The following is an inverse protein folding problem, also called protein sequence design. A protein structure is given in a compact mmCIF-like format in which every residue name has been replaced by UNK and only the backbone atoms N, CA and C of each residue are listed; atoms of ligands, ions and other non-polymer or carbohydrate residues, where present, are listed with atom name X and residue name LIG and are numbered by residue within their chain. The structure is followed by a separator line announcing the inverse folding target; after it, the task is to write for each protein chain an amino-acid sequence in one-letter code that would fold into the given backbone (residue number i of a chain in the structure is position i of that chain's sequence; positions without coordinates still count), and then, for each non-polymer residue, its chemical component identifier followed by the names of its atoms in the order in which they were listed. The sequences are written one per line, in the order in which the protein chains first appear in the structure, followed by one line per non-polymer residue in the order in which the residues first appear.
data_IF_560046696010
#
_entry.id   IF_560046696010
#
_cell.length_a   1.000
_cell.length_b   1.000
_cell.length_c   1.000
_cell.angle_alpha   90.00
_cell.angle_beta   90.00
_cell.angle_gamma   90.00
#
_symmetry.space_group_name_H-M   'P 1'
#
loop_
_entity.id
_entity.type
_entity.pdbx_description
1 polymer ?
#
# COMPACT_ATOMS: atom_id res chain seq x y z
N UNK A 1 -12.47 -24.00 -27.19
CA UNK A 1 -13.71 -23.14 -26.95
C UNK A 1 -13.42 -23.11 -25.27
N UNK A 2 -13.00 -21.55 -24.82
CA UNK A 2 -12.65 -21.64 -23.36
C UNK A 2 -14.11 -21.71 -23.09
N UNK A 3 -13.81 -22.38 -21.42
CA UNK A 3 -15.32 -22.72 -20.85
C UNK A 3 -15.72 -21.37 -20.02
N UNK A 4 -16.35 -20.50 -20.74
CA UNK A 4 -17.14 -19.78 -19.88
C UNK A 4 -17.81 -20.45 -18.93
N UNK A 5 -16.82 -20.77 -17.81
CA UNK A 5 -17.80 -21.19 -16.22
C UNK A 5 -18.38 -19.57 -15.31
N UNK A 6 -19.99 -19.95 -16.01
CA UNK A 6 -20.84 -19.64 -16.06
C UNK A 6 -20.25 -18.12 -14.66
N UNK A 7 -20.95 -16.91 -14.93
CA UNK A 7 -20.83 -15.67 -13.86
C UNK A 7 -21.46 -16.33 -13.17
N UNK A 8 -21.23 -16.58 -11.65
CA UNK A 8 -22.24 -16.63 -10.57
C UNK A 8 -22.16 -15.59 -9.52
N UNK A 9 -22.82 -15.27 -8.72
CA UNK A 9 -23.05 -14.44 -7.43
C UNK A 9 -21.90 -15.46 -6.77
N UNK A 10 -22.25 -16.19 -6.97
CA UNK A 10 -21.08 -17.51 -5.80
C UNK A 10 -19.36 -17.19 -6.02
N UNK A 11 -19.20 -17.12 -7.45
CA UNK A 11 -17.88 -16.66 -7.90
C UNK A 11 -17.61 -15.58 -7.71
N UNK A 12 -17.98 -14.22 -7.83
CA UNK A 12 -17.78 -12.89 -7.84
C UNK A 12 -18.01 -12.93 -5.89
N UNK A 13 -19.06 -13.48 -5.42
CA UNK A 13 -18.77 -13.06 -3.43
C UNK A 13 -17.53 -13.96 -3.35
N UNK A 14 -17.11 -14.68 -3.90
CA UNK A 14 -15.74 -15.36 -3.27
C UNK A 14 -14.23 -14.64 -3.25
N UNK A 15 -14.76 -14.17 -4.70
CA UNK A 15 -13.58 -12.87 -5.12
C UNK A 15 -13.77 -11.32 -4.17
N UNK A 16 -14.43 -10.94 -4.65
CA UNK A 16 -15.58 -9.66 -3.66
C UNK A 16 -15.21 -9.51 -1.97
N UNK A 17 -15.38 -10.75 -1.42
CA UNK A 17 -15.07 -10.41 0.34
C UNK A 17 -14.01 -10.50 0.59
N UNK A 18 -12.76 -11.49 -0.02
CA UNK A 18 -11.58 -11.60 0.61
C UNK A 18 -10.71 -9.81 -0.11
N UNK A 19 -11.11 -9.24 -0.70
CA UNK A 19 -10.73 -7.80 -1.31
C UNK A 19 -11.16 -6.77 -0.25
N UNK A 20 -12.73 -6.63 0.17
CA UNK A 20 -13.84 -6.09 0.76
C UNK A 20 -13.21 -6.25 2.55
N UNK A 21 -12.48 -7.32 2.51
CA UNK A 21 -11.97 -7.27 3.90
C UNK A 21 -10.45 -6.93 3.98
N UNK A 22 -9.44 -6.82 3.21
CA UNK A 22 -8.33 -6.78 3.09
C UNK A 22 -8.25 -4.95 3.08
N UNK A 23 -9.22 -4.21 2.35
CA UNK A 23 -9.30 -3.12 2.00
C UNK A 23 -9.78 -2.40 3.03
N UNK A 24 -10.89 -3.24 4.24
CA UNK A 24 -11.11 -2.87 5.37
C UNK A 24 -10.30 -2.58 6.55
N UNK A 25 -9.14 -3.55 6.32
CA UNK A 25 -8.53 -2.95 7.41
C UNK A 25 -7.55 -1.94 7.93
N UNK A 26 -7.39 -1.10 6.62
CA UNK A 26 -6.45 -0.10 6.37
C UNK A 26 -6.56 1.05 7.22
N UNK A 27 -8.52 0.88 6.93
CA UNK A 27 -8.71 2.85 7.61
C UNK A 27 -9.09 2.40 9.12
N UNK A 28 -9.15 0.10 9.46
CA UNK A 28 -9.32 0.23 11.35
C UNK A 28 -7.85 0.36 11.48
N UNK A 29 -6.85 0.04 10.77
CA UNK A 29 -5.67 0.14 11.52
C UNK A 29 -5.56 1.78 11.90
N UNK A 30 -6.17 2.71 10.75
CA UNK A 30 -5.39 4.11 10.97
C UNK A 30 -6.58 4.59 12.30
N UNK A 31 -7.96 4.04 12.65
CA UNK A 31 -8.34 4.15 14.10
C UNK A 31 -7.91 4.08 14.90
N UNK A 32 -7.62 2.84 14.61
CA UNK A 32 -6.65 2.08 16.46
C UNK A 32 -5.24 2.78 16.27
N UNK A 33 -4.69 3.03 15.38
CA UNK A 33 -3.29 3.85 15.88
C UNK A 33 -3.31 5.22 15.94
N UNK A 34 -4.50 6.75 15.46
CA UNK A 34 -4.86 7.48 16.47
C UNK A 34 -5.71 7.71 17.53
N UNK A 35 -6.15 6.12 18.08
CA UNK A 35 -7.22 5.85 19.40
C UNK A 35 -5.59 6.04 20.41
N UNK A 36 -4.52 4.71 19.97
CA UNK A 36 -3.57 4.75 20.55
C UNK A 36 -2.68 6.08 21.05
N UNK A 37 -2.56 6.85 19.63
CA UNK A 37 -1.46 8.10 19.85
C UNK A 37 -2.63 8.58 21.04
N UNK A 38 -3.87 9.06 20.71
CA UNK A 38 -5.05 10.23 21.43
C UNK A 38 -4.69 9.57 22.99
N UNK A 39 -3.99 8.53 23.29
CA UNK A 39 -4.01 8.22 24.93
C UNK A 39 -3.06 9.11 25.58
N UNK A 40 -2.28 9.69 24.66
CA UNK A 40 -1.17 10.62 25.36
C UNK A 40 -1.95 12.23 25.46
N UNK A 41 -2.99 12.13 25.29
CA UNK A 41 -3.51 13.52 26.35
C UNK A 41 -3.35 14.93 25.24
N UNK A 42 -2.04 15.17 24.58
CA UNK A 42 -1.91 16.17 23.52
C UNK A 42 -2.09 15.85 22.00
N UNK A 43 -1.97 17.34 21.49
CA UNK A 43 -3.09 17.21 20.38
C UNK A 43 -1.78 17.19 19.37
N UNK A 44 -0.65 17.47 19.60
CA UNK A 44 0.26 17.54 19.05
C UNK A 44 0.66 16.39 18.25
N UNK A 45 1.05 15.44 18.73
CA UNK A 45 1.43 14.10 18.40
C UNK A 45 0.43 13.02 17.80
N UNK A 46 -1.00 13.69 17.76
CA UNK A 46 -1.95 13.37 16.97
C UNK A 46 -2.19 13.76 15.56
N UNK A 47 -1.99 15.13 15.14
CA UNK A 47 -1.56 16.09 14.58
C UNK A 47 -0.32 15.91 13.54
N UNK A 48 1.02 15.58 14.17
CA UNK A 48 2.13 14.80 13.32
C UNK A 48 1.87 13.24 13.11
N UNK A 49 1.29 12.37 13.82
CA UNK A 49 1.28 11.21 13.13
C UNK A 49 -0.01 11.47 11.87
N UNK A 50 -1.23 12.04 11.94
CA UNK A 50 -2.25 12.40 10.78
C UNK A 50 -1.20 13.11 9.61
N UNK A 51 -0.48 14.55 9.64
CA UNK A 51 0.25 14.82 9.03
C UNK A 51 1.59 14.13 8.44
N UNK A 52 1.93 13.35 8.67
CA UNK A 52 2.93 12.64 8.38
C UNK A 52 2.77 11.43 7.20
N UNK A 53 1.30 10.65 8.16
CA UNK A 53 0.82 9.35 7.61
C UNK A 53 0.11 10.34 6.06
N UNK A 54 -0.49 11.50 6.13
CA UNK A 54 -0.92 11.68 4.79
C UNK A 54 -0.27 12.52 4.07
N UNK A 55 0.81 12.79 4.20
CA UNK A 55 2.11 13.02 2.95
C UNK A 55 2.55 11.70 2.44
N UNK A 56 2.77 10.86 3.28
CA UNK A 56 3.35 9.68 2.43
C UNK A 56 2.53 8.86 2.25
N UNK A 57 1.07 9.05 2.25
CA UNK A 57 0.26 8.46 1.86
C UNK A 57 -0.30 8.78 0.02
N UNK A 58 -0.13 10.07 0.43
CA UNK A 58 -0.39 10.80 -1.34
C UNK A 58 0.83 10.77 -2.21
N UNK A 59 2.31 10.67 -1.42
CA UNK A 59 3.41 10.42 -2.52
C UNK A 59 3.12 8.70 -2.81
N UNK A 60 3.02 7.78 -2.26
CA UNK A 60 2.81 6.67 -2.56
C UNK A 60 1.84 6.37 -3.46
N UNK A 61 0.93 6.92 -3.34
CA UNK A 61 -0.52 6.93 -4.21
C UNK A 61 -0.06 7.16 -5.80
N UNK A 62 0.85 8.16 -6.12
CA UNK A 62 1.25 8.16 -7.14
C UNK A 62 1.57 6.89 -7.90
N UNK A 63 2.28 5.82 -7.00
CA UNK A 63 2.64 4.68 -7.78
C UNK A 63 1.29 3.34 -7.92
N UNK A 64 0.15 4.43 -7.50
CA UNK A 64 -1.02 3.29 -7.76
C UNK A 64 -0.87 2.66 -9.06
N UNK A 65 -0.53 3.48 -9.72
CA UNK A 65 -0.33 2.72 -11.98
C UNK A 65 0.31 1.51 -11.48
N UNK A 66 1.26 1.01 -10.97
CA UNK A 66 1.70 0.02 -10.55
C UNK A 66 0.63 -1.28 -10.62
N UNK A 67 -0.32 -1.13 -9.51
CA UNK A 67 -1.62 -1.93 -9.16
C UNK A 67 -2.18 -2.34 -10.56
N UNK A 68 -2.79 -1.50 -11.29
CA UNK A 68 -3.44 -1.48 -11.96
C UNK A 68 -3.18 -1.82 -13.39
N UNK A 69 -2.00 -1.13 -13.32
CA UNK A 69 -0.94 -1.14 -14.63
C UNK A 69 -0.60 -3.32 -14.83
N UNK A 70 -0.19 -3.79 -13.27
CA UNK A 70 0.06 -5.26 -13.45
C UNK A 70 -1.27 -5.83 -13.64
N UNK A 71 -2.60 -5.43 -12.90
CA UNK A 71 -3.21 -6.14 -13.00
C UNK A 71 -3.84 -6.22 -14.53
N UNK A 72 -3.51 -5.85 -15.55
CA UNK A 72 -4.04 -5.59 -17.01
C UNK A 72 -3.25 -6.54 -17.55
N UNK A 73 -2.18 -6.49 -17.39
CA UNK A 73 -1.03 -6.94 -18.38
C UNK A 73 -0.79 -8.51 -18.12
N UNK A 74 -1.13 -8.81 -16.50
CA UNK A 74 -1.01 -10.08 -15.87
C UNK A 74 -2.41 -11.15 -16.41
N UNK A 75 -3.71 -10.35 -16.31
CA UNK A 75 -4.60 -10.87 -16.58
C UNK A 75 -4.79 -11.30 -18.47
N UNK A 76 -4.46 -10.43 -19.31
CA UNK A 76 -3.61 -10.54 -20.28
C UNK A 76 -2.82 -11.93 -20.58
N UNK A 77 -1.64 -11.85 -19.83
CA UNK A 77 -0.56 -13.15 -19.93
C UNK A 77 -1.20 -14.66 -19.66
N UNK A 78 -1.83 -14.27 -18.72
CA UNK A 78 -2.69 -15.73 -17.87
C UNK A 78 -3.44 -16.00 -18.65
N UNK A 79 -4.76 -15.20 -19.11
CA UNK A 79 -5.53 -15.28 -19.99
C UNK A 79 -5.13 -16.30 -21.51
N UNK A 80 -3.88 -15.67 -21.94
CA UNK A 80 -3.44 -16.90 -23.29
C UNK A 80 -2.27 -17.50 -22.54
N UNK A 81 -2.27 -18.03 -21.24
CA UNK A 81 -1.81 -19.71 -20.63
C UNK A 81 -0.27 -19.13 -20.69
N UNK A 82 0.09 -17.80 -21.22
CA UNK A 82 1.76 -17.57 -20.77
C UNK A 82 2.04 -17.30 -19.50
N UNK A 83 2.05 -18.42 -18.67
CA UNK A 83 2.58 -17.80 -16.95
C UNK A 83 4.05 -17.76 -16.73
N UNK A 84 4.45 -17.97 -18.27
CA UNK A 84 6.04 -17.09 -17.79
C UNK A 84 6.43 -15.51 -17.64
N UNK A 85 5.31 -15.27 -18.74
CA UNK A 85 5.51 -13.85 -19.21
C UNK A 85 4.51 -12.91 -17.86
N UNK A 86 3.24 -13.88 -17.44
CA UNK A 86 2.76 -13.54 -15.99
C UNK A 86 3.83 -13.18 -14.64
N UNK A 87 4.50 -14.31 -14.93
CA UNK A 87 5.92 -13.90 -13.40
C UNK A 87 6.84 -13.17 -13.94
N UNK A 88 7.27 -12.84 -15.46
CA UNK A 88 7.99 -11.72 -15.77
C UNK A 88 7.61 -10.19 -15.74
N UNK A 89 6.14 -10.47 -16.24
CA UNK A 89 5.40 -8.82 -15.45
C UNK A 89 5.73 -8.84 -13.51
N UNK A 90 5.48 -9.45 -13.09
CA UNK A 90 5.40 -9.50 -11.81
C UNK A 90 6.39 -9.04 -11.52
N UNK A 91 8.04 -9.58 -11.53
CA UNK A 91 9.17 -9.35 -11.10
C UNK A 91 9.78 -7.85 -11.91
N UNK A 92 9.51 -7.46 -13.24
CA UNK A 92 9.74 -6.22 -13.37
C UNK A 92 8.75 -5.12 -12.69
N UNK A 93 7.63 -5.52 -12.51
CA UNK A 93 6.91 -4.50 -11.04
C UNK A 93 7.55 -4.15 -10.24
N UNK A 94 7.62 -5.25 -9.27
CA UNK A 94 8.59 -5.50 -7.89
C UNK A 94 9.49 -5.05 -8.31
N UNK A 95 10.85 -4.80 -9.23
CA UNK A 95 11.89 -4.26 -8.96
C UNK A 95 11.74 -2.71 -9.41
N UNK A 96 10.45 -2.39 -10.30
CA UNK A 96 10.47 -0.95 -10.47
C UNK A 96 10.08 -0.20 -9.14
N UNK A 97 9.19 -1.20 -8.16
CA UNK A 97 8.38 -0.39 -7.25
C UNK A 97 9.24 -0.20 -5.62
N UNK A 98 10.63 -1.04 -5.82
CA UNK A 98 11.98 -1.31 -5.00
C UNK A 98 12.37 -0.25 -5.45
N UNK A 99 13.21 -0.43 -6.54
CA UNK A 99 13.41 0.97 -7.22
C UNK A 99 13.04 2.47 -6.65
N UNK A 100 12.03 2.29 -7.02
CA UNK A 100 11.06 3.71 -6.56
C UNK A 100 11.12 4.08 -5.15
N UNK A 101 10.94 3.11 -4.16
CA UNK A 101 11.03 3.09 -2.78
C UNK A 101 11.99 3.49 -2.32
N UNK A 102 13.56 2.71 -2.75
CA UNK A 102 14.94 3.50 -2.59
C UNK A 102 14.87 4.67 -3.03
N UNK A 103 14.44 5.44 -3.85
CA UNK A 103 14.57 6.22 -4.46
C UNK A 103 14.00 7.30 -3.63
N UNK A 104 12.45 7.19 -2.97
CA UNK A 104 12.29 8.23 -2.26
C UNK A 104 12.94 8.11 -0.55
N UNK A 105 13.61 7.11 -0.60
CA UNK A 105 14.51 7.02 1.09
C UNK A 105 15.95 7.95 0.70
N UNK A 106 16.41 7.60 -0.40
CA UNK A 106 17.38 8.44 -0.95
C UNK A 106 17.36 9.94 -0.86
N UNK A 107 16.11 10.32 -1.41
CA UNK A 107 15.17 11.84 -1.31
C UNK A 107 14.37 11.79 -0.22
N UNK A 108 14.47 11.73 0.97
CA UNK A 108 13.80 11.59 1.87
C UNK A 108 13.87 13.30 2.43
N UNK A 109 15.40 13.79 2.74
CA UNK A 109 15.62 15.02 3.26
C UNK A 109 14.58 15.91 1.97
N UNK A 110 14.42 16.01 1.06
CA UNK A 110 14.00 17.49 -0.72
C UNK A 110 12.50 17.16 -0.33
N UNK A 111 12.09 15.45 0.12
CA UNK A 111 10.60 15.11 0.07
C UNK A 111 10.64 15.73 1.25
N UNK A 112 10.45 15.45 2.57
CA UNK A 112 9.86 16.32 4.09
C UNK A 112 10.22 17.72 3.82
N UNK A 113 11.23 18.17 3.33
CA UNK A 113 11.05 20.04 3.31
C UNK A 113 9.99 20.10 2.05
N UNK A 114 9.87 19.61 1.35
CA UNK A 114 8.76 19.88 0.22
C UNK A 114 7.30 20.05 0.60
N UNK A 115 7.28 18.76 1.71
CA UNK A 115 5.95 18.67 2.17
C UNK A 115 5.37 19.61 3.18
N UNK A 116 6.59 20.21 4.10
CA UNK A 116 6.56 21.05 5.15
C UNK A 116 5.95 22.64 4.28
N UNK A 117 6.65 22.61 3.19
CA UNK A 117 6.74 23.71 3.01
C UNK A 117 5.17 24.27 1.78
N UNK A 118 4.81 22.97 1.66
CA UNK A 118 3.18 22.83 1.06
C UNK A 118 2.23 23.08 1.99
N UNK A 119 3.01 22.28 3.07
CA UNK A 119 1.61 21.97 3.84
C UNK A 119 2.02 22.45 5.59
N UNK A 120 2.72 23.87 5.83
CA UNK A 120 2.84 23.83 7.35
C UNK A 120 2.02 23.80 7.96
N UNK A 121 2.87 23.61 9.74
CA UNK A 121 2.19 23.40 10.90
C UNK A 121 2.91 24.11 11.91
N UNK A 122 2.38 24.00 13.11
CA UNK A 122 2.94 24.24 14.06
C UNK A 122 4.50 23.77 14.52
N UNK A 123 5.29 24.25 14.79
CA UNK A 123 6.72 23.95 15.19
C UNK A 123 6.79 22.75 15.73
N UNK A 124 5.99 22.69 16.68
CA UNK A 124 6.29 21.35 17.97
C UNK A 124 5.58 20.02 16.72
N UNK A 125 4.00 20.31 15.76
CA UNK A 125 3.82 18.90 15.36
C UNK A 125 4.84 18.76 14.10
N UNK A 126 5.84 19.98 13.63
CA UNK A 126 6.40 19.86 12.57
C UNK A 126 7.43 19.04 12.82
N UNK A 127 8.38 19.09 14.03
CA UNK A 127 9.19 18.47 14.82
C UNK A 127 8.89 16.77 14.94
N UNK A 128 7.85 16.72 15.58
CA UNK A 128 7.09 15.17 15.46
C UNK A 128 6.84 14.36 14.47
N UNK A 129 6.20 15.40 13.64
CA UNK A 129 5.80 14.56 11.83
C UNK A 129 7.16 14.29 11.13
N UNK A 130 8.69 14.95 11.52
CA UNK A 130 9.55 14.56 10.76
C UNK A 130 10.54 13.89 11.62
N UNK A 131 10.70 13.38 12.33
CA UNK A 131 10.64 12.22 13.19
C UNK A 131 10.07 10.74 12.83
N UNK A 132 8.50 11.09 12.64
CA UNK A 132 7.92 9.85 12.19
C UNK A 132 8.09 9.88 10.37
N UNK A 133 8.18 11.17 9.58
CA UNK A 133 8.57 10.88 8.42
C UNK A 133 9.81 9.87 8.34
N UNK A 134 10.91 10.28 9.29
CA UNK A 134 12.09 9.86 9.37
C UNK A 134 12.31 8.55 9.45
N UNK A 135 11.81 7.62 10.21
CA UNK A 135 11.22 6.56 10.26
C UNK A 135 10.40 5.83 9.55
N UNK A 136 8.97 6.17 8.87
CA UNK A 136 8.30 5.74 8.05
C UNK A 136 8.44 5.33 6.93
N UNK A 137 9.17 6.45 6.09
CA UNK A 137 9.93 6.17 4.79
C UNK A 137 10.84 4.80 4.62
N UNK A 138 11.15 4.42 5.42
CA UNK A 138 11.97 3.37 5.07
C UNK A 138 10.68 2.05 4.11
N UNK A 139 9.68 2.21 5.04
CA UNK A 139 8.50 1.03 4.45
C UNK A 139 8.42 1.44 3.11
N UNK A 140 8.68 2.65 2.54
CA UNK A 140 8.61 2.85 0.53
C UNK A 140 8.57 1.92 -0.44
N UNK A 141 9.88 1.05 0.18
CA UNK A 141 9.95 -0.15 -0.81
C UNK A 141 9.16 -1.03 -1.03
N UNK A 142 8.84 -1.43 0.46
CA UNK A 142 8.26 -2.67 0.21
C UNK A 142 6.06 -2.19 0.25
N UNK A 143 6.21 -1.32 0.45
CA UNK A 143 4.78 -0.49 0.34
C UNK A 143 4.52 -0.51 -1.08
N UNK A 144 5.16 0.15 -1.80
CA UNK A 144 5.11 0.43 -3.22
C UNK A 144 5.41 -0.84 -3.92
N UNK A 145 6.30 -1.46 -3.86
CA UNK A 145 6.32 -3.31 -4.63
C UNK A 145 4.90 -4.38 -4.22
N UNK A 146 4.26 -3.58 -3.02
CA UNK A 146 3.00 -4.45 -2.81
C UNK A 146 2.07 -3.75 -3.47
N UNK A 147 2.12 -2.45 -4.09
CA UNK A 147 1.19 -2.25 -5.44
C UNK A 147 0.97 -3.26 -6.75
N UNK A 148 2.52 -3.87 -6.80
CA UNK A 148 2.69 -5.05 -7.94
C UNK A 148 2.23 -6.02 -7.54
N UNK A 149 2.82 -6.74 -6.07
CA UNK A 149 2.14 -8.21 -5.54
C UNK A 149 0.38 -7.99 -5.51
N UNK A 150 -0.11 -7.35 -5.01
CA UNK A 150 -1.68 -7.34 -5.08
C UNK A 150 -2.14 -6.86 -6.53
N UNK A 151 -1.74 -6.34 -7.34
CA UNK A 151 -2.29 -6.46 -8.33
C UNK A 151 -1.88 -7.39 -9.86
N UNK A 152 -0.92 -8.32 -9.25
CA UNK A 152 -0.93 -9.79 -9.56
C UNK A 152 -1.97 -10.53 -9.01
N UNK A 153 -1.78 -10.88 -7.73
CA UNK A 153 -2.72 -11.39 -6.80
C UNK A 153 -4.45 -11.11 -7.28
N UNK A 154 -4.43 -10.20 -7.43
CA UNK A 154 -6.20 -9.72 -7.95
C UNK A 154 -6.33 -10.44 -9.89
N UNK A 155 -5.18 -10.10 -10.47
CA UNK A 155 -5.14 -10.75 -11.77
C UNK A 155 -5.03 -12.16 -12.06
N UNK A 156 -4.63 -12.84 -11.40
CA UNK A 156 -5.09 -14.14 -11.52
C UNK A 156 -5.77 -15.10 -10.35
N UNK A 157 -7.04 -14.28 -9.74
CA UNK A 157 -7.83 -14.51 -9.32
C UNK A 157 -7.71 -14.63 -7.21
N UNK A 158 -6.62 -14.59 -6.82
CA UNK A 158 -5.58 -15.47 -5.81
C UNK A 158 -6.01 -14.53 -4.65
N UNK A 159 -7.37 -13.83 -4.81
CA UNK A 159 -8.06 -12.59 -3.60
C UNK A 159 -7.62 -13.35 -2.40
N UNK A 160 -7.83 -14.58 -1.54
CA UNK A 160 -7.21 -15.15 -0.71
C UNK A 160 -5.79 -14.62 0.22
N UNK A 161 -5.05 -14.39 -1.11
CA UNK A 161 -3.54 -13.99 -1.02
C UNK A 161 -3.58 -12.47 -0.57
N UNK A 162 -4.38 -11.78 -1.21
CA UNK A 162 -4.25 -10.59 -0.74
C UNK A 162 -4.53 -10.22 0.53
N UNK A 163 -5.85 -10.62 1.36
CA UNK A 163 -6.28 -10.68 2.44
C UNK A 163 -4.88 -11.62 3.32
N UNK A 164 -4.46 -12.40 2.74
CA UNK A 164 -3.53 -12.60 3.90
C UNK A 164 -2.31 -12.37 4.04
N UNK A 165 -1.97 -11.67 2.83
CA UNK A 165 -0.51 -10.99 2.83
C UNK A 165 -1.37 -9.00 4.15
N UNK A 166 -2.28 -8.86 3.59
CA UNK A 166 -2.88 -7.35 4.45
C UNK A 166 -2.68 -7.64 6.17
N UNK A 167 -3.56 -9.03 6.44
CA UNK A 167 -3.47 -9.94 7.72
C UNK A 167 -2.22 -10.17 8.53
N UNK A 168 -1.33 -10.47 8.07
CA UNK A 168 0.35 -10.67 8.30
C UNK A 168 0.58 -9.03 8.74
N UNK A 169 0.59 -8.73 7.45
CA UNK A 169 1.42 -6.78 7.54
C UNK A 169 0.70 -6.26 8.53
N UNK A 170 -0.88 -6.29 9.15
CA UNK A 170 -1.43 -5.65 9.85
C UNK A 170 -1.06 -6.57 11.79
N UNK A 171 -0.71 -7.86 11.49
CA UNK A 171 -0.12 -8.66 12.46
C UNK A 171 0.82 -8.20 13.19
N UNK A 172 1.97 -8.34 12.38
CA UNK A 172 3.13 -7.72 12.52
C UNK A 172 3.27 -6.33 12.92
N UNK A 173 2.63 -5.25 12.42
CA UNK A 173 2.26 -4.20 13.05
C UNK A 173 1.67 -4.48 14.25
N UNK A 174 0.82 -4.76 15.20
CA UNK A 174 0.39 -4.76 16.03
C UNK A 174 1.58 -5.19 17.23
N UNK A 175 2.01 -6.51 16.42
CA UNK A 175 2.61 -7.33 17.46
C UNK A 175 4.28 -6.76 18.39
N UNK A 176 4.35 -5.44 17.16
CA UNK A 176 5.91 -5.15 17.24
C UNK A 176 5.95 -3.76 17.50
#
# INVERSE_FOLDING_TARGET
MADTAALSDRRILKIAIPIVLANLSVPILGVVDTGVVGQLGEAAPIGAVGLGAIILASIYWIFGFLRMGTTGLVAQATGAGDLAESGAILTRAIMIGLTAGLVMVAGQVGITWAAFHIAPASPEVEALARDYLAIRIWGAPATIALYAINGWLIATERTRGVLGLQLWMNGLNIAL
#
